data_IF_485060343081
#
_entry.id   IF_485060343081
#
_cell.length_a   1.000
_cell.length_b   1.000
_cell.length_c   1.000
_cell.angle_alpha   90.00
_cell.angle_beta   90.00
_cell.angle_gamma   90.00
#
_symmetry.space_group_name_H-M   'P 1'
#
loop_
_entity.id
_entity.type
_entity.pdbx_description
1 polymer ?
#
# COMPACT_ATOMS: atom_id res chain seq x y z
N UNK A 1 -46.69 12.74 -5.54
CA UNK A 1 -45.26 12.48 -5.23
C UNK A 1 -44.88 11.16 -5.63
N UNK A 2 -45.04 11.15 -7.39
CA UNK A 2 -44.03 10.18 -8.09
C UNK A 2 -42.92 10.46 -9.05
N UNK A 3 -42.71 11.76 -9.37
CA UNK A 3 -41.56 12.32 -9.77
C UNK A 3 -40.37 12.45 -8.70
N UNK A 4 -40.68 12.85 -7.62
CA UNK A 4 -39.23 12.74 -6.77
C UNK A 4 -38.39 11.09 -6.56
N UNK A 5 -39.58 10.21 -6.39
CA UNK A 5 -38.79 8.75 -6.18
C UNK A 5 -38.11 8.69 -7.81
N UNK A 6 -38.35 8.76 -8.88
CA UNK A 6 -37.39 8.65 -10.27
C UNK A 6 -35.84 9.30 -10.01
N UNK A 7 -36.07 10.60 -9.49
CA UNK A 7 -35.09 11.73 -9.37
C UNK A 7 -34.17 10.88 -8.84
N UNK A 8 -34.55 10.30 -7.63
CA UNK A 8 -33.47 9.66 -6.44
C UNK A 8 -33.45 8.20 -6.56
N UNK A 9 -33.69 7.44 -7.55
CA UNK A 9 -33.36 6.15 -8.38
C UNK A 9 -32.37 6.26 -9.39
N UNK A 10 -32.10 7.39 -10.24
CA UNK A 10 -31.56 7.90 -11.38
C UNK A 10 -30.24 8.36 -10.74
N UNK A 11 -30.65 9.32 -9.65
CA UNK A 11 -29.20 9.52 -8.36
C UNK A 11 -28.46 8.49 -8.60
N UNK A 12 -28.92 7.51 -7.68
CA UNK A 12 -28.22 6.55 -7.17
C UNK A 12 -28.07 5.46 -8.35
N UNK A 13 -28.40 4.71 -9.42
CA UNK A 13 -27.87 4.17 -10.29
C UNK A 13 -26.69 5.21 -10.95
N UNK A 14 -27.00 6.48 -10.99
CA UNK A 14 -25.90 7.18 -11.59
C UNK A 14 -24.37 6.92 -10.69
N UNK A 15 -24.52 7.15 -9.35
CA UNK A 15 -23.86 7.21 -8.16
C UNK A 15 -23.31 5.83 -8.07
N UNK A 16 -23.74 4.64 -8.15
CA UNK A 16 -23.58 3.04 -8.43
C UNK A 16 -22.46 3.08 -9.35
N UNK A 17 -22.74 3.57 -10.67
CA UNK A 17 -22.12 3.55 -12.07
C UNK A 17 -20.66 4.14 -12.31
N UNK A 18 -21.21 5.47 -11.15
CA UNK A 18 -19.59 6.01 -11.08
C UNK A 18 -18.53 5.08 -9.98
N UNK A 19 -19.08 4.88 -9.14
CA UNK A 19 -18.08 4.09 -7.60
C UNK A 19 -17.93 2.63 -8.84
N UNK A 20 -18.72 2.32 -9.84
CA UNK A 20 -18.43 0.71 -10.53
C UNK A 20 -16.74 0.96 -11.46
N UNK A 21 -16.84 2.57 -12.14
CA UNK A 21 -16.22 2.77 -13.47
C UNK A 21 -15.00 3.42 -12.18
N UNK A 22 -15.23 3.92 -11.06
CA UNK A 22 -13.55 3.90 -9.95
C UNK A 22 -13.12 2.89 -9.96
N UNK A 23 -13.67 2.19 -9.05
CA UNK A 23 -13.59 0.61 -8.87
C UNK A 23 -12.58 -0.23 -10.09
N UNK A 24 -13.23 -0.10 -11.26
CA UNK A 24 -12.65 -0.59 -12.60
C UNK A 24 -11.15 0.44 -13.17
N UNK A 25 -11.28 1.68 -12.78
CA UNK A 25 -10.19 2.45 -12.72
C UNK A 25 -8.79 1.99 -12.25
N UNK A 26 -9.11 1.88 -10.80
CA UNK A 26 -8.47 1.31 -9.87
C UNK A 26 -8.20 0.23 -9.90
N UNK A 27 -8.65 -1.13 -10.27
CA UNK A 27 -8.16 -2.61 -10.47
C UNK A 27 -7.78 -2.32 -11.94
N UNK A 28 -8.11 -1.65 -13.22
CA UNK A 28 -6.86 -1.70 -14.61
C UNK A 28 -6.03 -1.07 -14.02
N UNK A 29 -5.46 -0.32 -13.34
CA UNK A 29 -4.59 0.01 -13.14
C UNK A 29 -3.68 -0.96 -11.96
N UNK A 30 -4.43 -1.72 -11.68
CA UNK A 30 -3.49 -3.35 -10.64
C UNK A 30 -3.81 -4.39 -12.08
N UNK A 31 -3.59 -4.53 -12.70
CA UNK A 31 -4.68 -5.77 -13.53
C UNK A 31 -3.63 -5.26 -15.09
N UNK A 32 -3.70 -4.27 -15.69
CA UNK A 32 -2.87 -3.88 -16.69
C UNK A 32 -1.53 -3.64 -15.74
N UNK A 33 -0.38 -4.55 -15.79
CA UNK A 33 0.94 -3.79 -15.46
C UNK A 33 1.07 -2.72 -16.74
N UNK A 34 1.57 -1.52 -16.09
CA UNK A 34 1.90 -0.46 -17.21
C UNK A 34 3.14 -0.80 -18.07
N UNK A 35 3.18 -0.54 -19.35
CA UNK A 35 3.81 -1.08 -20.46
C UNK A 35 5.25 -0.89 -19.74
N UNK A 36 6.34 -1.35 -19.64
CA UNK A 36 7.61 -0.96 -18.81
C UNK A 36 8.47 0.28 -19.58
N UNK A 37 7.72 0.76 -20.17
CA UNK A 37 7.98 2.26 -20.88
C UNK A 37 7.68 3.32 -19.99
N UNK A 38 6.40 3.39 -19.19
CA UNK A 38 5.45 4.28 -18.44
C UNK A 38 5.89 3.63 -17.02
N UNK A 39 6.77 3.05 -17.17
CA UNK A 39 6.89 2.77 -14.89
C UNK A 39 7.37 4.19 -14.43
N UNK A 40 7.20 5.15 -13.66
CA UNK A 40 7.54 5.81 -13.22
C UNK A 40 8.15 5.58 -12.32
N UNK A 41 9.34 4.91 -12.07
CA UNK A 41 10.25 4.82 -10.68
C UNK A 41 10.19 5.74 -9.44
N UNK A 42 10.26 7.00 -9.75
CA UNK A 42 10.35 7.76 -8.55
C UNK A 42 8.27 7.80 -8.25
N UNK A 43 7.72 8.27 -8.96
CA UNK A 43 6.16 7.74 -8.20
C UNK A 43 6.23 6.59 -7.80
N UNK A 44 6.45 5.54 -7.95
CA UNK A 44 6.51 4.21 -7.32
C UNK A 44 7.24 3.65 -6.13
N UNK A 45 8.59 4.71 -5.78
CA UNK A 45 8.88 4.70 -5.12
C UNK A 45 8.65 6.04 -3.56
N UNK A 46 7.37 6.85 -4.07
CA UNK A 46 7.49 7.80 -3.30
C UNK A 46 5.74 7.15 -2.50
N UNK A 47 5.01 6.67 -3.41
CA UNK A 47 4.04 5.64 -3.09
C UNK A 47 4.74 4.60 -2.63
N UNK A 48 5.59 4.38 -2.09
CA UNK A 48 6.33 2.85 -1.51
C UNK A 48 6.03 3.53 -0.35
N UNK A 49 7.02 4.79 -0.16
CA UNK A 49 7.23 5.63 0.93
C UNK A 49 5.91 6.04 1.72
N UNK A 50 4.85 6.55 1.29
CA UNK A 50 3.74 6.59 1.69
C UNK A 50 2.88 5.94 2.19
N UNK A 51 3.18 4.41 1.90
CA UNK A 51 2.58 3.02 2.44
C UNK A 51 2.98 3.22 3.65
N UNK A 52 4.62 2.71 3.93
CA UNK A 52 5.76 2.44 4.96
C UNK A 52 5.13 3.62 5.94
N UNK A 53 5.27 4.58 5.28
CA UNK A 53 4.67 5.76 6.81
C UNK A 53 3.67 5.79 7.46
N UNK A 54 2.37 5.25 6.38
CA UNK A 54 0.92 4.81 6.89
C UNK A 54 0.84 3.96 7.81
N UNK A 55 1.59 2.83 7.63
CA UNK A 55 1.65 1.57 8.39
C UNK A 55 2.65 1.63 9.50
N UNK A 56 4.03 2.77 9.33
CA UNK A 56 4.63 2.62 10.81
C UNK A 56 3.72 3.59 11.36
N UNK A 57 2.71 4.40 11.27
CA UNK A 57 1.82 5.69 12.04
C UNK A 57 0.44 4.53 12.57
N UNK A 58 0.62 3.43 12.31
CA UNK A 58 -0.52 3.08 12.71
C UNK A 58 -0.24 1.92 14.24
N UNK A 59 -1.42 2.15 14.76
CA UNK A 59 -1.31 1.38 16.43
C UNK A 59 -0.97 -0.25 15.70
N UNK A 60 0.10 -1.05 16.50
CA UNK A 60 -0.06 -2.06 16.09
C UNK A 60 -1.63 -2.72 16.44
N UNK A 61 -1.53 -3.61 15.55
CA UNK A 61 -3.21 -4.51 15.06
C UNK A 61 -2.28 -5.37 16.20
N UNK A 62 -3.18 -6.50 16.99
CA UNK A 62 -3.04 -7.33 18.13
C UNK A 62 -2.16 -8.59 17.55
N UNK A 63 -0.70 -8.57 17.91
CA UNK A 63 0.28 -9.62 17.24
C UNK A 63 1.30 -8.53 16.62
N UNK A 64 2.50 -9.63 16.64
CA UNK A 64 3.52 -8.90 16.20
C UNK A 64 3.76 -9.05 14.51
N UNK A 65 2.71 -9.78 14.05
CA UNK A 65 3.06 -10.24 12.51
C UNK A 65 1.63 -9.47 11.75
N UNK A 66 2.06 -8.38 10.99
CA UNK A 66 0.96 -7.89 10.69
C UNK A 66 1.17 -7.99 9.02
N UNK A 67 -0.38 -9.14 8.34
CA UNK A 67 -0.33 -9.56 7.11
C UNK A 67 0.44 -8.62 5.95
N UNK A 68 0.02 -6.84 6.48
CA UNK A 68 0.40 -5.54 5.91
C UNK A 68 2.14 -5.61 5.33
N UNK A 69 2.54 -6.14 6.46
CA UNK A 69 4.34 -5.79 6.90
C UNK A 69 4.58 -6.89 5.40
N UNK A 70 4.12 -8.09 5.08
CA UNK A 70 4.33 -9.10 4.33
C UNK A 70 3.86 -8.60 2.27
N UNK A 71 2.95 -8.05 2.40
CA UNK A 71 2.20 -7.00 1.17
C UNK A 71 3.57 -6.44 0.66
N UNK A 72 3.95 -5.25 1.99
CA UNK A 72 5.04 -4.16 1.93
C UNK A 72 6.33 -4.38 1.33
N UNK A 73 6.90 -5.35 1.97
CA UNK A 73 8.08 -5.99 1.56
C UNK A 73 7.97 -6.69 0.14
N UNK A 74 7.00 -7.32 0.11
CA UNK A 74 6.60 -8.35 -1.65
C UNK A 74 6.75 -7.03 -2.39
N UNK A 75 5.87 -5.86 -2.49
CA UNK A 75 6.10 -4.62 -3.03
C UNK A 75 7.17 -3.66 -3.61
N UNK A 76 8.24 -3.38 -2.11
CA UNK A 76 8.88 -2.99 -2.34
C UNK A 76 10.02 -3.95 -3.36
N UNK A 77 10.20 -5.29 -3.25
CA UNK A 77 10.68 -6.10 -3.98
C UNK A 77 10.45 -6.01 -5.50
N UNK A 78 9.26 -6.21 -5.37
CA UNK A 78 8.40 -5.41 -7.21
C UNK A 78 9.21 -5.04 -7.82
N UNK A 79 8.86 -3.58 -7.07
CA UNK A 79 9.29 -2.39 -7.23
C UNK A 79 10.65 -1.97 -7.69
N UNK A 80 11.85 -2.98 -6.75
CA UNK A 80 13.08 -2.77 -7.32
C UNK A 80 13.62 -3.57 -8.50
N UNK A 81 12.73 -4.71 -8.80
CA UNK A 81 13.46 -5.72 -9.47
C UNK A 81 12.90 -4.45 -11.06
N UNK A 82 11.62 -4.01 -10.84
CA UNK A 82 10.96 -3.52 -12.34
C UNK A 82 11.97 -1.92 -12.12
N UNK A 83 12.36 -1.37 -11.67
CA UNK A 83 13.12 -0.19 -12.16
C UNK A 83 14.57 -0.75 -11.90
N UNK A 84 15.18 -1.82 -11.63
CA UNK A 84 16.66 -2.22 -12.15
C UNK A 84 16.66 -2.73 -12.90
N UNK A 85 15.53 -2.83 -13.65
CA UNK A 85 15.53 -3.44 -15.22
C UNK A 85 15.37 -2.33 -16.11
N UNK A 86 14.97 -0.87 -15.54
CA UNK A 86 15.21 0.18 -16.84
C UNK A 86 16.56 1.04 -16.49
N UNK A 87 17.56 0.48 -15.48
CA UNK A 87 19.09 1.37 -15.26
C UNK A 87 18.54 2.30 -14.32
N UNK A 88 16.97 2.17 -13.67
CA UNK A 88 17.02 3.71 -12.42
C UNK A 88 17.80 3.34 -11.03
N UNK A 89 19.10 3.86 -11.01
CA UNK A 89 19.93 3.60 -10.08
C UNK A 89 19.55 4.10 -8.62
N UNK A 90 19.16 5.62 -9.03
CA UNK A 90 18.52 6.89 -7.55
C UNK A 90 17.55 5.81 -7.40
N UNK A 91 15.95 5.41 -7.82
CA UNK A 91 15.45 4.66 -7.41
C UNK A 91 15.45 3.59 -6.68
N UNK A 92 16.16 2.69 -7.11
CA UNK A 92 16.54 1.78 -6.48
C UNK A 92 16.99 2.02 -5.35
N UNK A 93 18.00 2.90 -4.88
CA UNK A 93 18.86 3.32 -3.66
C UNK A 93 18.03 3.59 -2.21
N UNK A 94 16.64 4.28 -3.05
CA UNK A 94 15.89 4.65 -2.43
C UNK A 94 14.76 3.48 -1.51
N UNK A 95 14.74 2.61 -2.67
CA UNK A 95 13.57 1.44 -1.90
C UNK A 95 14.56 0.59 -1.13
N UNK A 96 16.01 0.55 -1.18
CA UNK A 96 17.14 -0.38 -0.43
C UNK A 96 16.99 0.20 0.98
N UNK A 97 17.11 2.02 0.95
CA UNK A 97 16.86 2.66 2.27
C UNK A 97 15.02 2.53 2.96
N UNK A 98 14.69 2.30 2.72
CA UNK A 98 13.15 2.19 2.25
C UNK A 98 12.81 0.83 3.59
N UNK A 99 13.30 0.09 2.69
CA UNK A 99 13.56 -1.32 3.34
C UNK A 99 14.04 -1.56 4.79
N UNK A 100 15.83 -1.21 4.59
CA UNK A 100 16.35 -1.05 5.87
C UNK A 100 15.40 -0.61 6.96
N UNK A 101 14.68 0.83 6.56
CA UNK A 101 14.09 1.05 7.74
C UNK A 101 12.83 0.69 8.28
N UNK A 102 12.26 -0.21 7.05
CA UNK A 102 11.06 -1.25 7.67
C UNK A 102 11.45 -2.24 8.12
N UNK A 103 12.35 -2.62 7.61
CA UNK A 103 13.66 -3.83 8.67
C UNK A 103 13.57 -3.52 10.19
N UNK A 104 14.00 -2.25 10.58
CA UNK A 104 14.06 -1.74 11.88
C UNK A 104 13.17 -1.49 12.54
N UNK A 105 11.99 -0.82 11.83
CA UNK A 105 10.81 -1.16 12.51
C UNK A 105 9.87 -2.21 13.14
N UNK A 106 10.29 -2.81 12.03
CA UNK A 106 9.42 -4.64 12.36
C UNK A 106 10.45 -5.27 13.58
N UNK A 107 11.63 -4.55 13.91
CA UNK A 107 12.57 -5.44 15.30
C UNK A 107 12.22 -5.09 15.73
N UNK A 108 11.93 -3.65 16.20
CA UNK A 108 11.45 -2.59 17.50
C UNK A 108 9.99 -3.10 17.68
N UNK A 109 9.00 -3.29 16.79
CA UNK A 109 8.09 -3.75 17.65
C UNK A 109 8.11 -5.29 17.69
N UNK A 110 8.49 -6.22 17.22
CA UNK A 110 8.60 -7.64 17.67
C UNK A 110 9.25 -7.69 19.47
N UNK A 111 10.43 -6.51 19.54
CA UNK A 111 11.26 -6.63 20.89
C UNK A 111 10.07 -5.97 21.63
N UNK A 112 9.23 -4.62 21.61
CA UNK A 112 8.18 -4.30 22.27
C UNK A 112 6.94 -5.04 22.46
N UNK A 113 6.39 -5.73 21.90
CA UNK A 113 5.19 -6.81 21.76
C UNK A 113 5.89 -8.04 22.59
N UNK A 114 7.52 -8.88 22.77
CA UNK A 114 7.84 -9.93 23.79
C UNK A 114 7.85 -9.13 25.11
N UNK A 115 8.20 -7.55 25.29
CA UNK A 115 8.24 -6.70 26.28
C UNK A 115 6.83 -7.03 26.97
N UNK A 116 6.03 -6.47 26.70
CA UNK A 116 4.54 -6.22 26.82
C UNK A 116 4.29 -7.62 27.32
N UNK A 117 4.14 -8.39 26.78
CA UNK A 117 3.85 -10.08 26.83
C UNK A 117 4.84 -10.73 28.63
N UNK A 118 5.87 -10.18 28.63
CA UNK A 118 6.87 -9.90 29.80
C UNK A 118 6.06 -9.63 31.02
N UNK A 119 5.81 -8.52 30.75
CA UNK A 119 5.25 -7.04 32.11
C UNK A 119 3.94 -7.71 32.16
N UNK A 120 2.34 -8.20 31.03
CA UNK A 120 1.61 -8.75 31.22
C UNK A 120 1.79 -10.33 32.07
N UNK A 121 2.66 -10.86 32.13
CA UNK A 121 2.82 -12.32 32.79
C UNK A 121 3.34 -12.01 34.50
N UNK A 122 3.88 -10.56 34.82
CA UNK A 122 4.11 -10.37 36.07
C UNK A 122 2.84 -10.76 37.12
#
# INVERSE_FOLDING_TARGET
MRTASWIRNLGAVGAILWGVVGVYQGLAQQTLGLEPEEIDCAYRVQLLRDRVVALTERSPHEGADDPQDAIVSNLIRETRAACASRGDVESTKHLDTIQDRLRDHLQLRTREDQARHELLAL
#
